data_IF_261241348485
#
_entry.id   IF_261241348485
#
_cell.length_a   1.000
_cell.length_b   1.000
_cell.length_c   1.000
_cell.angle_alpha   90.00
_cell.angle_beta   90.00
_cell.angle_gamma   90.00
#
_symmetry.space_group_name_H-M   'P 1'
#
loop_
_entity.id
_entity.type
_entity.pdbx_description
1 polymer ?
#
# COMPACT_ATOMS: atom_id res chain seq x y z
N UNK A 1 -5.13 19.25 16.90
CA UNK A 1 -4.90 17.90 16.52
C UNK A 1 -3.82 18.01 15.22
N UNK A 2 -3.21 16.91 15.20
CA UNK A 2 -1.87 16.86 14.17
C UNK A 2 -2.72 16.19 12.94
N UNK A 3 -2.24 16.90 11.96
CA UNK A 3 -2.56 16.30 10.37
C UNK A 3 -2.59 15.01 10.36
N UNK A 4 -3.74 14.44 9.94
CA UNK A 4 -3.82 12.91 9.55
C UNK A 4 -3.28 13.33 7.83
N UNK A 5 -2.03 13.47 7.49
CA UNK A 5 -1.49 13.28 6.83
C UNK A 5 -0.74 12.00 6.01
N UNK A 6 -1.22 10.59 6.06
CA UNK A 6 -0.47 9.15 5.94
C UNK A 6 0.61 9.57 4.35
N UNK A 7 1.19 10.18 4.88
CA UNK A 7 3.04 9.35 4.36
C UNK A 7 3.98 10.12 5.49
N UNK A 8 5.48 8.82 5.09
CA UNK A 8 5.97 9.01 6.07
C UNK A 8 7.39 9.97 5.16
N UNK A 9 7.37 10.84 4.94
CA UNK A 9 8.45 11.48 4.52
C UNK A 9 9.98 11.32 5.07
N UNK A 10 10.58 11.16 3.96
CA UNK A 10 11.69 11.05 4.19
C UNK A 10 12.17 12.21 4.63
N UNK A 11 13.00 12.40 5.90
CA UNK A 11 13.99 12.91 6.99
C UNK A 11 12.87 13.89 8.28
N UNK A 12 11.75 13.12 8.23
CA UNK A 12 11.33 13.32 9.63
C UNK A 12 11.07 12.39 10.82
N UNK A 13 10.80 12.68 11.95
CA UNK A 13 10.83 12.03 13.19
C UNK A 13 10.53 10.33 13.32
N UNK A 14 9.37 10.61 12.53
CA UNK A 14 8.70 9.07 12.29
C UNK A 14 9.74 8.12 11.35
N UNK A 15 10.52 8.42 10.01
CA UNK A 15 10.89 7.68 9.57
C UNK A 15 12.23 7.43 10.06
N UNK A 16 13.10 8.19 10.85
CA UNK A 16 14.70 7.42 12.03
C UNK A 16 13.77 6.55 13.04
N UNK A 17 12.28 6.84 13.52
CA UNK A 17 11.78 6.22 14.20
C UNK A 17 12.07 4.16 13.32
N UNK A 18 11.01 4.55 12.20
CA UNK A 18 11.08 3.26 11.46
C UNK A 18 12.08 2.67 11.36
N UNK A 19 12.95 3.21 10.87
CA UNK A 19 14.47 2.65 10.46
C UNK A 19 15.39 1.96 11.61
N UNK A 20 15.24 3.21 12.75
CA UNK A 20 15.39 2.03 14.18
C UNK A 20 15.23 1.10 14.80
N UNK A 21 13.50 0.64 14.01
CA UNK A 21 13.11 -0.71 14.33
C UNK A 21 12.48 -1.42 13.27
N UNK A 22 13.04 -1.09 12.47
CA UNK A 22 12.84 -2.03 11.19
C UNK A 22 13.43 -3.47 11.19
N UNK A 23 14.24 -3.92 11.94
CA UNK A 23 14.81 -5.25 11.90
C UNK A 23 13.90 -5.64 12.63
N UNK A 24 12.94 -5.70 13.76
CA UNK A 24 11.63 -6.05 14.62
C UNK A 24 10.61 -6.18 14.28
N UNK A 25 10.22 -5.34 12.53
CA UNK A 25 9.17 -5.28 11.58
C UNK A 25 8.94 -6.44 10.37
N UNK A 26 7.83 -7.33 11.43
CA UNK A 26 7.41 -8.17 9.92
C UNK A 26 7.16 -7.09 8.75
N UNK A 27 6.51 -6.30 8.82
CA UNK A 27 6.19 -5.44 7.72
C UNK A 27 5.43 -4.07 8.03
N UNK A 28 5.12 -3.76 7.11
CA UNK A 28 4.55 -1.81 7.08
C UNK A 28 3.34 -2.49 6.04
N UNK A 29 2.23 -1.57 6.76
CA UNK A 29 0.75 -1.18 5.49
C UNK A 29 0.44 -0.10 5.23
N UNK A 30 0.97 0.76 4.45
CA UNK A 30 0.68 2.00 4.00
C UNK A 30 -0.40 2.30 3.29
N UNK A 31 -1.45 2.98 3.81
CA UNK A 31 -2.97 3.27 3.09
C UNK A 31 -2.43 4.16 2.21
N UNK A 32 -2.45 3.48 1.05
CA UNK A 32 -2.48 4.53 -0.60
C UNK A 32 -3.73 5.29 -0.81
N UNK A 33 -4.75 5.34 0.61
CA UNK A 33 -6.01 6.19 0.50
C UNK A 33 -6.23 7.35 1.35
N UNK A 34 -7.28 8.16 0.83
CA UNK A 34 -7.39 9.43 2.01
C UNK A 34 -6.63 10.30 2.29
N UNK A 35 -5.44 9.99 2.29
CA UNK A 35 -4.20 10.79 2.39
C UNK A 35 -3.93 11.44 0.45
N UNK A 36 -2.53 11.27 -0.01
CA UNK A 36 -2.13 12.26 -1.08
C UNK A 36 -2.55 11.25 -2.68
N UNK A 37 -2.29 9.94 -2.16
CA UNK A 37 -2.23 9.07 -2.90
C UNK A 37 -3.68 8.87 -3.63
N UNK A 38 -3.64 8.75 -5.09
CA UNK A 38 -4.88 8.00 -5.62
C UNK A 38 -4.32 6.91 -6.45
N UNK A 39 -4.08 5.32 -6.40
CA UNK A 39 -3.63 4.64 -7.00
C UNK A 39 -4.43 4.57 -7.92
N UNK A 40 -5.68 4.06 -8.47
CA UNK A 40 -6.56 4.27 -9.14
C UNK A 40 -6.76 5.12 -10.24
N UNK A 41 -6.15 6.58 -9.90
CA UNK A 41 -6.05 7.80 -11.08
C UNK A 41 -4.50 7.49 -11.65
N UNK A 42 -3.76 7.73 -10.63
CA UNK A 42 -2.14 7.63 -10.97
C UNK A 42 -1.61 6.98 -10.06
N UNK A 43 -0.90 5.82 -10.44
CA UNK A 43 -0.24 4.86 -9.79
C UNK A 43 1.61 4.90 -9.23
N UNK A 44 1.66 6.15 -10.11
CA UNK A 44 3.36 6.73 -9.99
C UNK A 44 3.49 7.30 -8.76
N UNK A 45 3.07 7.64 -7.79
CA UNK A 45 3.05 8.43 -6.86
C UNK A 45 3.22 7.32 -5.68
N UNK A 46 2.15 6.27 -5.87
CA UNK A 46 2.14 5.77 -4.72
C UNK A 46 3.59 4.20 -4.88
N UNK A 47 3.87 3.97 -5.97
CA UNK A 47 5.10 3.20 -6.28
C UNK A 47 6.56 3.78 -5.92
N UNK A 48 6.84 5.04 -6.26
CA UNK A 48 7.88 5.76 -5.83
C UNK A 48 7.80 6.09 -4.51
N UNK A 49 6.30 6.42 -3.41
CA UNK A 49 6.70 5.77 -1.69
C UNK A 49 7.12 4.52 -1.29
N UNK A 50 6.44 3.26 -2.27
CA UNK A 50 6.91 1.86 -1.56
C UNK A 50 8.49 1.96 -2.22
N UNK A 51 9.04 2.23 -3.23
CA UNK A 51 10.57 2.38 -3.21
C UNK A 51 11.29 2.97 -2.62
N UNK A 52 10.30 3.97 -1.80
CA UNK A 52 11.58 4.69 -0.49
C UNK A 52 11.38 3.63 0.81
N UNK A 53 9.94 3.12 0.78
CA UNK A 53 10.02 2.06 1.80
C UNK A 53 10.70 0.82 2.35
N UNK A 54 10.94 -0.01 0.74
CA UNK A 54 11.72 -0.56 0.76
C UNK A 54 13.19 -0.34 0.45
N UNK A 55 13.57 0.58 0.17
CA UNK A 55 14.96 0.55 -0.27
C UNK A 55 15.53 1.48 0.75
N UNK A 56 14.63 2.58 1.49
CA UNK A 56 15.45 3.36 2.52
C UNK A 56 15.01 2.36 3.84
N UNK A 57 13.66 1.97 4.37
CA UNK A 57 13.74 1.34 5.32
C UNK A 57 13.68 -0.18 5.56
N UNK A 58 14.10 -1.05 4.66
CA UNK A 58 13.63 -2.19 4.95
C UNK A 58 15.01 -2.99 4.22
N UNK A 59 15.61 -2.11 3.59
CA UNK A 59 17.19 -2.25 2.91
C UNK A 59 17.02 -2.87 2.00
N UNK A 60 16.27 -2.38 1.19
CA UNK A 60 15.46 -3.51 -0.50
C UNK A 60 15.24 -4.97 -0.04
N UNK A 61 14.27 -5.25 0.93
CA UNK A 61 13.42 -6.27 0.98
C UNK A 61 12.08 -5.76 0.68
N UNK A 62 11.45 -5.60 -0.22
CA UNK A 62 9.98 -5.82 -0.51
C UNK A 62 9.48 -6.70 -0.08
N UNK A 63 9.34 -8.05 0.68
CA UNK A 63 8.47 -8.64 1.24
C UNK A 63 7.78 -7.72 2.06
N UNK A 64 8.32 -6.82 3.13
CA UNK A 64 8.23 -5.93 4.18
C UNK A 64 6.96 -4.91 4.08
N UNK A 65 6.65 -4.73 2.55
CA UNK A 65 5.74 -3.69 1.92
C UNK A 65 4.44 -4.11 1.47
N UNK A 66 3.25 -4.13 2.13
CA UNK A 66 1.80 -4.71 1.64
C UNK A 66 1.22 -3.38 0.56
N UNK A 67 1.03 -2.89 -0.10
CA UNK A 67 -0.10 -2.25 -1.14
C UNK A 67 -1.54 -2.40 -0.15
N UNK A 68 -2.35 -1.06 0.29
CA UNK A 68 -3.31 -0.40 0.81
C UNK A 68 -4.33 0.02 0.60
N UNK A 69 -5.32 -0.84 0.31
CA UNK A 69 -6.44 -0.45 -0.50
C UNK A 69 -7.65 0.31 0.27
N UNK A 70 -8.28 1.11 -0.16
CA UNK A 70 -9.93 1.11 0.44
C UNK A 70 -10.87 0.67 -0.41
N UNK A 71 -11.92 0.31 0.14
CA UNK A 71 -12.97 -0.64 -0.63
C UNK A 71 -14.50 -0.24 -0.62
N UNK A 72 -14.59 0.52 0.34
CA UNK A 72 -15.55 1.28 0.83
C UNK A 72 -15.67 2.74 1.42
N UNK A 73 -16.44 3.39 1.55
CA UNK A 73 -16.73 4.68 2.34
C UNK A 73 -15.10 5.42 2.69
N UNK A 74 -14.18 5.69 1.02
CA UNK A 74 -13.44 6.17 1.05
C UNK A 74 -14.00 7.15 -0.02
N UNK A 75 -15.41 7.52 -0.42
CA UNK A 75 -16.00 8.08 -2.05
C UNK A 75 -15.33 9.86 -1.70
N UNK A 76 -15.69 10.49 -0.49
CA UNK A 76 -14.86 11.69 0.47
C UNK A 76 -13.69 12.34 -0.22
N UNK A 77 -13.20 11.43 -0.89
CA UNK A 77 -11.48 11.85 -0.74
C UNK A 77 -11.30 11.46 -2.70
N UNK A 78 -12.24 10.96 -3.48
CA UNK A 78 -12.31 9.51 -4.36
C UNK A 78 -10.98 8.96 -4.41
N UNK A 79 -10.81 7.89 -3.06
CA UNK A 79 -9.93 6.62 -2.95
C UNK A 79 -10.36 5.67 -3.19
N UNK A 80 -11.83 4.76 -2.96
CA UNK A 80 -12.45 3.91 -3.59
C UNK A 80 -11.81 3.35 -4.57
N UNK A 81 -11.35 2.08 -4.58
CA UNK A 81 -11.00 1.17 -5.53
C UNK A 81 -11.74 0.07 -5.26
N UNK A 82 -11.93 -0.83 -7.11
CA UNK A 82 -12.94 -2.31 -7.03
C UNK A 82 -11.95 -3.34 -6.77
N UNK A 83 -12.73 -4.11 -6.97
CA UNK A 83 -11.79 -5.45 -7.00
C UNK A 83 -10.57 -5.68 -8.75
N UNK A 84 -11.24 -5.32 -9.52
CA UNK A 84 -11.06 -5.52 -10.68
C UNK A 84 -9.60 -4.15 -11.05
N UNK A 85 -9.67 -2.94 -10.66
CA UNK A 85 -8.80 -2.06 -10.48
C UNK A 85 -7.61 -2.44 -9.43
N UNK A 86 -7.98 -2.97 -7.90
CA UNK A 86 -6.71 -3.40 -7.11
C UNK A 86 -6.68 -4.17 -8.06
N UNK A 87 -6.59 -5.75 -8.72
CA UNK A 87 -6.52 -6.49 -9.11
C UNK A 87 -4.89 -5.79 -10.11
N UNK A 88 -5.55 -4.95 -11.52
CA UNK A 88 -4.71 -4.29 -12.07
C UNK A 88 -2.99 -3.53 -11.79
N UNK A 89 -3.89 -2.93 -10.66
CA UNK A 89 -2.74 -2.31 -9.54
C UNK A 89 -1.67 -3.05 -9.06
N UNK A 90 -1.98 -4.38 -8.40
CA UNK A 90 -1.17 -5.36 -7.86
C UNK A 90 -0.44 -5.89 -9.21
N UNK A 91 -0.73 -6.28 -10.52
CA UNK A 91 -0.10 -6.53 -11.44
C UNK A 91 1.09 -5.69 -11.64
N UNK A 92 1.15 -4.60 -11.24
CA UNK A 92 1.70 -3.67 -11.80
C UNK A 92 3.34 -3.36 -10.65
N UNK A 93 2.33 -3.43 -9.68
CA UNK A 93 2.95 -3.22 -7.99
C UNK A 93 4.12 -4.76 -7.97
N UNK A 94 3.59 -6.02 -8.52
CA UNK A 94 4.51 -7.28 -8.13
C UNK A 94 5.13 -6.93 -9.55
N UNK A 95 4.95 -6.54 -10.76
CA UNK A 95 5.60 -6.28 -11.76
C UNK A 95 7.02 -5.09 -11.44
N UNK A 96 6.93 -4.29 -10.89
CA UNK A 96 8.07 -3.35 -10.01
C UNK A 96 8.34 -3.90 -8.83
N UNK A 97 8.08 -5.01 -8.42
CA UNK A 97 8.89 -5.34 -6.91
C UNK A 97 7.92 -6.99 -6.69
N UNK A 98 9.19 -8.11 -7.27
CA UNK A 98 8.23 -9.06 -7.54
C UNK A 98 8.03 -9.81 -6.37
N UNK A 99 8.54 -8.97 -5.45
CA UNK A 99 8.32 -10.10 -4.13
C UNK A 99 7.86 -9.35 -2.92
N UNK A 100 6.97 -8.12 -3.43
CA UNK A 100 6.19 -7.46 -2.70
C UNK A 100 5.20 -8.44 -1.23
N UNK A 101 4.71 -7.73 -0.38
CA UNK A 101 4.12 -8.37 0.49
C UNK A 101 2.96 -8.60 0.33
N UNK A 102 2.13 -8.17 -0.63
CA UNK A 102 0.76 -8.46 -1.22
C UNK A 102 -0.14 -7.34 -1.44
N UNK A 103 -1.24 -7.14 -0.79
CA UNK A 103 -2.38 -6.51 -0.29
C UNK A 103 -2.91 -6.32 0.68
N UNK A 104 -3.97 -5.32 1.40
CA UNK A 104 -4.18 -5.33 2.19
C UNK A 104 -5.42 -4.45 1.94
N UNK A 105 -6.76 -4.50 2.85
CA UNK A 105 -7.80 -3.87 2.64
C UNK A 105 -8.68 -3.28 3.49
N UNK A 106 -8.84 -2.20 3.47
CA UNK A 106 -9.93 -1.67 4.45
C UNK A 106 -11.50 -1.90 3.87
N UNK A 107 -12.38 -2.54 4.78
CA UNK A 107 -12.10 -3.79 5.65
C UNK A 107 -13.02 -4.91 5.15
N UNK A 108 -12.22 -5.78 5.70
CA UNK A 108 -13.14 -6.65 5.50
C UNK A 108 -14.27 -7.20 5.57
N UNK A 109 -15.45 -6.46 6.22
CA UNK A 109 -16.45 -6.38 6.33
C UNK A 109 -17.49 -6.19 5.45
N UNK A 110 -16.31 -4.83 4.61
CA UNK A 110 -17.16 -4.37 3.24
C UNK A 110 -16.43 -5.17 1.64
N UNK A 111 -16.07 -6.67 2.38
CA UNK A 111 -15.91 -7.23 0.94
C UNK A 111 -16.74 -8.18 0.49
N UNK A 112 -17.60 -7.55 -0.81
CA UNK A 112 -18.72 -7.83 -1.64
C UNK A 112 -17.74 -8.42 -2.90
N UNK A 113 -16.99 -9.54 -3.24
CA UNK A 113 -15.99 -9.89 -4.20
C UNK A 113 -15.41 -8.87 -4.39
N UNK A 114 -14.99 -8.33 -3.38
CA UNK A 114 -13.67 -7.39 -4.01
C UNK A 114 -12.39 -8.48 -4.15
N UNK A 115 -12.06 -9.63 -2.99
CA UNK A 115 -10.71 -10.38 -2.99
C UNK A 115 -10.86 -11.10 -3.63
N UNK A 116 -11.34 -11.88 -4.37
CA UNK A 116 -10.96 -13.28 -5.62
C UNK A 116 -9.90 -12.09 -7.12
N UNK A 117 -10.74 -11.25 -7.31
CA UNK A 117 -9.91 -11.17 -8.29
C UNK A 117 -8.73 -10.32 -7.50
N UNK A 118 -8.19 -9.70 -6.48
CA UNK A 118 -6.67 -9.56 -6.30
C UNK A 118 -6.05 -10.79 -6.05
N UNK A 119 -6.25 -11.62 -4.99
CA UNK A 119 -5.89 -13.18 -4.84
C UNK A 119 -5.39 -14.14 -6.59
N UNK A 120 -6.31 -13.85 -7.40
CA UNK A 120 -5.78 -14.31 -8.40
C UNK A 120 -4.61 -13.91 -8.95
N UNK A 121 -4.65 -12.13 -8.79
CA UNK A 121 -3.29 -11.49 -9.34
C UNK A 121 -2.11 -11.61 -8.74
N UNK A 122 -2.51 -12.25 -7.36
CA UNK A 122 -0.98 -12.62 -6.73
C UNK A 122 -0.72 -14.13 -6.56
N UNK A 123 -1.31 -14.82 -7.41
CA UNK A 123 -1.13 -16.25 -7.70
C UNK A 123 -1.32 -16.67 -6.30
N UNK A 124 -2.74 -16.52 -5.06
CA UNK A 124 -3.16 -17.20 -4.56
C UNK A 124 -4.32 -17.96 -4.49
N UNK A 125 -5.08 -17.86 -5.79
CA UNK A 125 -6.51 -18.41 -6.23
C UNK A 125 -6.08 -19.17 -7.82
#
# INVERSE_FOLDING_TARGET
PPPRGGGVPAKKPYFDVLKGIAPQMDYVMPQYYNGPFRPANNLSPALAHMDDLVNQIFGGDASKVLFGFCIADCSGTGSNVNGAQAASIMQQVTARFPQNGGAFVWAASDDQNWSPPVATALGLA
#
